data_IF_405611762769
#
_entry.id   IF_405611762769
#
_cell.length_a   1.000
_cell.length_b   1.000
_cell.length_c   1.000
_cell.angle_alpha   90.00
_cell.angle_beta   90.00
_cell.angle_gamma   90.00
#
_symmetry.space_group_name_H-M   'P 1'
#
loop_
_entity.id
_entity.type
_entity.pdbx_description
1 polymer ?
#
# COMPACT_ATOMS: atom_id res chain seq x y z
N UNK A 1 -61.00 30.93 8.75
CA UNK A 1 -60.33 30.38 9.48
C UNK A 1 -59.71 28.90 9.03
N UNK A 2 -58.80 29.12 8.29
CA UNK A 2 -57.93 27.92 7.71
C UNK A 2 -56.81 27.17 8.50
N UNK A 3 -57.06 26.87 9.45
CA UNK A 3 -55.64 25.90 10.34
C UNK A 3 -56.17 24.57 9.72
N UNK A 4 -55.49 24.25 8.42
CA UNK A 4 -55.35 22.37 7.95
C UNK A 4 -54.84 21.98 8.75
N UNK A 5 -55.10 20.91 9.41
CA UNK A 5 -54.72 19.74 10.12
C UNK A 5 -53.64 19.25 9.52
N UNK A 6 -52.41 19.54 10.03
CA UNK A 6 -51.22 19.42 9.86
C UNK A 6 -51.04 17.38 10.11
N UNK A 7 -51.33 16.76 8.70
CA UNK A 7 -51.36 15.32 8.37
C UNK A 7 -50.54 14.58 8.79
N UNK A 8 -51.05 13.77 9.39
CA UNK A 8 -51.01 13.25 10.73
C UNK A 8 -49.47 12.14 10.01
N UNK A 9 -49.95 11.58 8.69
CA UNK A 9 -48.48 11.10 7.95
C UNK A 9 -47.51 12.23 7.57
N UNK A 10 -47.54 13.07 7.65
CA UNK A 10 -46.38 14.34 7.56
C UNK A 10 -45.69 14.37 8.55
N UNK A 11 -46.49 14.04 9.91
CA UNK A 11 -45.60 14.14 11.13
C UNK A 11 -45.00 12.73 11.44
N UNK A 12 -45.48 12.08 10.67
CA UNK A 12 -44.78 10.48 11.18
C UNK A 12 -43.57 10.36 9.70
N UNK A 13 -43.88 10.85 8.96
CA UNK A 13 -42.30 11.24 7.85
C UNK A 13 -41.48 12.19 8.35
N UNK A 14 -41.74 12.94 8.75
CA UNK A 14 -40.92 14.12 9.77
C UNK A 14 -39.95 13.64 10.78
N UNK A 15 -40.88 12.34 11.44
CA UNK A 15 -40.31 11.56 12.68
C UNK A 15 -39.14 11.03 12.37
N UNK A 16 -40.10 9.65 11.19
CA UNK A 16 -39.05 9.10 10.73
C UNK A 16 -37.56 9.41 10.01
N UNK A 17 -37.98 10.55 8.92
CA UNK A 17 -36.96 11.09 8.37
C UNK A 17 -35.99 11.17 9.58
N UNK A 18 -36.33 12.30 11.02
CA UNK A 18 -35.44 12.54 11.85
C UNK A 18 -34.85 11.51 12.78
N UNK A 19 -35.47 10.60 13.18
CA UNK A 19 -34.83 9.10 13.61
C UNK A 19 -33.92 8.98 12.20
N UNK A 20 -33.94 8.36 10.89
CA UNK A 20 -32.82 7.97 10.12
C UNK A 20 -31.71 9.03 10.25
N UNK A 21 -31.62 10.26 10.31
CA UNK A 21 -30.78 11.34 10.03
C UNK A 21 -30.35 11.28 11.56
N UNK A 22 -30.79 11.28 12.63
CA UNK A 22 -29.93 10.91 14.16
C UNK A 22 -29.67 9.72 14.25
N UNK A 23 -29.75 8.47 13.39
CA UNK A 23 -28.93 7.48 13.37
C UNK A 23 -27.93 7.68 12.33
N UNK A 24 -27.68 8.14 11.79
CA UNK A 24 -26.74 8.59 9.92
C UNK A 24 -26.01 9.81 10.57
N UNK A 25 -26.05 10.54 11.63
CA UNK A 25 -25.33 11.69 12.08
C UNK A 25 -24.23 11.12 13.38
N UNK A 26 -24.24 9.76 13.16
CA UNK A 26 -23.71 8.70 14.82
C UNK A 26 -23.11 7.95 14.23
N UNK A 27 -22.69 7.37 12.72
CA UNK A 27 -22.11 6.63 11.81
C UNK A 27 -20.28 6.98 12.25
N UNK A 28 -19.88 5.77 13.01
CA UNK A 28 -18.54 5.76 13.66
C UNK A 28 -17.35 6.69 13.37
N UNK A 29 -17.26 7.72 12.96
CA UNK A 29 -16.20 8.69 13.36
C UNK A 29 -14.86 8.13 13.33
N UNK A 30 -15.34 6.96 14.57
CA UNK A 30 -13.84 5.86 14.75
C UNK A 30 -13.28 5.05 14.03
N UNK A 31 -13.57 4.82 12.36
CA UNK A 31 -13.41 4.17 11.39
C UNK A 31 -12.43 5.51 10.37
N UNK A 32 -13.00 6.34 10.31
CA UNK A 32 -11.77 7.52 9.36
C UNK A 32 -10.57 8.02 10.40
N UNK A 33 -10.81 7.92 11.96
CA UNK A 33 -10.15 8.22 12.37
C UNK A 33 -8.72 7.31 12.41
N UNK A 34 -9.13 5.84 12.97
CA UNK A 34 -8.41 4.99 12.13
C UNK A 34 -7.37 4.82 10.93
N UNK A 35 -8.16 4.91 9.88
CA UNK A 35 -7.44 5.26 8.37
C UNK A 35 -6.31 6.49 8.72
N UNK A 36 -6.82 7.45 8.82
CA UNK A 36 -5.85 8.87 9.09
C UNK A 36 -4.81 8.57 9.92
N UNK A 37 -4.95 7.69 10.92
CA UNK A 37 -3.67 7.72 12.13
C UNK A 37 -2.77 6.07 11.34
N UNK A 38 -3.07 5.82 10.57
CA UNK A 38 -2.40 4.33 9.40
C UNK A 38 -2.00 5.37 8.70
N UNK A 39 -2.44 6.00 7.78
CA UNK A 39 -1.52 7.06 6.83
C UNK A 39 -0.70 7.63 7.54
N UNK A 40 -0.90 8.42 8.46
CA UNK A 40 -0.01 9.06 8.99
C UNK A 40 1.12 8.49 9.97
N UNK A 41 0.93 7.08 10.20
CA UNK A 41 2.28 6.84 10.32
C UNK A 41 3.04 5.65 9.13
N UNK A 42 2.10 5.60 8.18
CA UNK A 42 2.94 5.16 6.91
C UNK A 42 3.70 5.84 6.50
N UNK A 43 3.01 7.57 6.31
CA UNK A 43 4.04 9.05 5.81
C UNK A 43 5.12 9.02 6.96
N UNK A 44 4.99 8.73 7.96
CA UNK A 44 6.35 9.43 9.08
C UNK A 44 7.01 8.20 9.35
N UNK A 45 6.91 6.84 8.86
CA UNK A 45 7.81 5.89 8.69
C UNK A 45 8.09 5.80 7.10
N UNK A 46 7.85 6.34 6.69
CA UNK A 46 8.34 6.11 5.01
C UNK A 46 9.75 6.55 4.61
N UNK A 47 10.71 5.56 4.79
CA UNK A 47 11.79 5.48 4.77
C UNK A 47 12.39 5.58 3.27
N UNK A 48 12.03 7.19 2.46
CA UNK A 48 12.97 7.16 1.90
C UNK A 48 14.05 7.30 1.12
N UNK A 49 14.58 6.11 1.06
CA UNK A 49 16.21 6.11 0.94
C UNK A 49 16.57 6.80 -0.57
N UNK A 50 17.51 7.92 -0.62
CA UNK A 50 17.81 8.53 -1.90
C UNK A 50 19.20 7.99 -1.84
N UNK A 51 19.92 7.22 -2.39
CA UNK A 51 20.88 6.85 -2.14
C UNK A 51 21.64 7.69 -3.73
N UNK A 52 22.84 8.44 -3.76
CA UNK A 52 23.40 8.96 -4.81
C UNK A 52 24.78 8.04 -5.65
N UNK A 53 24.59 6.83 -4.60
CA UNK A 53 25.68 6.22 -5.76
C UNK A 53 24.79 4.21 -5.05
N UNK A 54 25.12 3.24 -6.30
CA UNK A 54 24.78 2.30 -6.49
C UNK A 54 24.92 1.16 -5.25
N UNK A 55 24.59 0.22 -4.78
CA UNK A 55 24.92 -0.11 -3.50
C UNK A 55 25.12 -1.62 -3.62
N UNK A 56 25.46 -1.70 -4.68
CA UNK A 56 25.44 -3.64 -5.04
C UNK A 56 27.04 -3.70 -4.39
N UNK A 57 26.92 -4.72 -3.30
CA UNK A 57 28.30 -5.25 -2.97
C UNK A 57 28.93 -6.06 -3.62
N UNK A 58 30.49 -5.88 -3.67
CA UNK A 58 31.80 -6.75 -4.52
C UNK A 58 32.66 -7.33 -3.47
N UNK A 59 32.51 -8.53 -3.00
CA UNK A 59 33.39 -9.40 -2.24
C UNK A 59 32.31 -9.58 -0.63
N UNK A 60 33.62 -10.00 0.11
CA UNK A 60 32.70 -10.44 1.31
C UNK A 60 32.91 -9.08 2.12
N UNK A 61 32.32 -8.77 3.17
CA UNK A 61 32.28 -7.53 4.15
C UNK A 61 33.74 -7.58 5.03
N UNK A 62 33.84 -8.90 5.06
CA UNK A 62 35.13 -8.78 6.15
C UNK A 62 36.55 -8.74 5.08
N UNK A 63 36.63 -8.59 3.81
CA UNK A 63 37.83 -8.65 3.02
C UNK A 63 37.91 -7.23 3.05
N UNK A 64 39.51 -6.97 2.59
CA UNK A 64 39.90 -5.99 2.02
C UNK A 64 39.56 -5.10 1.34
N UNK A 65 38.92 -5.72 0.02
CA UNK A 65 38.70 -5.43 -1.33
C UNK A 65 37.40 -5.40 -1.01
N UNK A 66 36.37 -5.45 0.01
CA UNK A 66 34.93 -5.19 -0.13
C UNK A 66 35.09 -3.51 -0.82
N UNK A 67 34.16 -3.62 -1.44
CA UNK A 67 33.73 -1.95 -2.04
C UNK A 67 31.97 -2.22 -2.66
N UNK A 68 31.73 -1.04 -2.59
CA UNK A 68 30.33 -1.15 -3.84
C UNK A 68 30.31 -0.70 -5.21
N UNK A 69 29.59 -0.83 -5.83
CA UNK A 69 29.71 -0.38 -7.07
C UNK A 69 30.02 0.98 -7.27
N UNK A 70 29.27 2.20 -6.95
CA UNK A 70 29.61 3.07 -7.16
C UNK A 70 28.89 4.09 -8.42
N UNK A 71 28.52 2.90 -9.06
CA UNK A 71 27.56 3.75 -10.42
C UNK A 71 26.14 5.20 -9.86
N UNK A 72 25.60 5.39 -10.74
CA UNK A 72 24.91 6.15 -10.43
C UNK A 72 23.70 5.10 -10.05
N UNK A 73 22.60 5.36 -9.03
CA UNK A 73 21.59 4.23 -8.92
C UNK A 73 20.22 4.14 -10.19
N UNK A 74 19.61 4.00 -10.42
CA UNK A 74 18.22 3.92 -11.18
C UNK A 74 17.58 4.60 -10.25
N UNK A 75 16.44 5.40 -10.78
CA UNK A 75 15.23 5.83 -10.13
C UNK A 75 14.69 5.52 -9.24
N UNK A 76 14.41 5.57 -7.91
CA UNK A 76 13.57 5.04 -6.75
C UNK A 76 13.95 3.98 -6.18
N UNK A 77 15.59 3.11 -6.93
CA UNK A 77 16.02 2.21 -6.55
C UNK A 77 17.80 2.24 -6.01
N UNK A 78 18.14 1.13 -5.13
CA UNK A 78 19.55 1.34 -4.57
C UNK A 78 20.79 1.00 -5.14
N UNK A 79 20.24 0.59 -6.50
CA UNK A 79 20.81 -0.12 -7.52
C UNK A 79 21.25 0.99 -8.57
N UNK A 80 22.19 0.81 -9.44
CA UNK A 80 22.36 0.78 -11.31
C UNK A 80 21.62 -0.13 -12.00
N UNK A 81 21.57 0.76 -12.89
CA UNK A 81 20.63 -0.68 -14.00
C UNK A 81 20.64 -1.94 -14.05
N UNK A 82 22.12 -2.08 -14.26
CA UNK A 82 22.54 -3.69 -14.46
C UNK A 82 22.10 -3.96 -13.30
N UNK A 83 22.47 -4.07 -11.82
CA UNK A 83 22.57 -4.47 -10.34
C UNK A 83 20.97 -4.73 -10.27
N UNK A 84 20.00 -3.78 -10.61
CA UNK A 84 18.75 -4.04 -10.90
C UNK A 84 18.54 -5.00 -11.59
N UNK A 85 18.43 -5.58 -12.76
CA UNK A 85 18.61 -6.57 -13.48
C UNK A 85 18.95 -8.19 -13.09
N UNK A 86 19.74 -8.00 -12.05
CA UNK A 86 20.02 -9.20 -11.35
C UNK A 86 19.59 -9.27 -10.07
N UNK A 87 18.73 -8.19 -9.12
CA UNK A 87 18.63 -7.90 -7.60
C UNK A 87 16.83 -8.10 -8.38
N UNK A 88 16.42 -7.78 -9.05
CA UNK A 88 14.87 -7.83 -9.50
C UNK A 88 14.60 -8.99 -10.37
N UNK A 89 13.72 -10.15 -9.92
CA UNK A 89 13.68 -11.19 -10.89
C UNK A 89 12.05 -11.06 -11.25
N UNK A 90 11.47 -10.69 -12.53
CA UNK A 90 10.17 -10.56 -12.68
C UNK A 90 9.13 -11.85 -12.50
N UNK A 91 8.40 -11.66 -11.59
CA UNK A 91 7.26 -13.22 -11.10
C UNK A 91 6.93 -14.11 -12.70
N UNK A 92 6.42 -13.03 -13.58
CA UNK A 92 6.58 -14.00 -15.02
C UNK A 92 7.47 -14.73 -14.98
N UNK A 93 9.00 -14.81 -14.86
CA UNK A 93 9.91 -15.63 -15.37
C UNK A 93 10.00 -16.39 -14.45
N UNK A 94 10.07 -16.41 -13.34
CA UNK A 94 10.24 -16.95 -12.15
C UNK A 94 8.66 -18.36 -12.68
N UNK A 95 7.43 -17.72 -13.00
CA UNK A 95 6.56 -18.48 -13.14
C UNK A 95 6.78 -19.41 -14.25
N UNK A 96 6.64 -19.05 -15.69
CA UNK A 96 7.96 -19.81 -17.07
C UNK A 96 8.80 -20.85 -16.21
N UNK A 97 10.04 -20.50 -15.45
CA UNK A 97 10.98 -21.15 -15.20
C UNK A 97 10.43 -22.64 -14.51
N UNK A 98 9.15 -22.42 -13.45
CA UNK A 98 8.66 -23.96 -12.62
C UNK A 98 7.60 -24.52 -14.00
N UNK A 99 7.21 -24.24 -14.76
CA UNK A 99 6.37 -24.44 -15.45
C UNK A 99 7.36 -25.89 -16.65
N UNK A 100 7.99 -24.89 -17.13
CA UNK A 100 9.25 -25.58 -17.88
C UNK A 100 10.21 -27.28 -16.83
N UNK A 101 10.07 -27.22 -15.90
CA UNK A 101 10.70 -28.41 -15.19
C UNK A 101 9.97 -29.47 -15.18
N UNK A 102 10.63 -30.60 -15.68
CA UNK A 102 10.19 -31.68 -15.95
C UNK A 102 9.25 -32.36 -14.94
N UNK A 103 8.53 -32.57 -14.86
CA UNK A 103 7.27 -33.46 -13.74
C UNK A 103 7.89 -34.53 -13.21
N UNK A 104 8.61 -34.79 -12.53
CA UNK A 104 9.28 -36.11 -11.73
C UNK A 104 8.14 -36.68 -11.81
N UNK A 105 7.99 -37.65 -12.37
CA UNK A 105 7.04 -39.26 -11.96
C UNK A 105 8.11 -40.16 -11.29
N UNK A 106 7.23 -40.16 -10.12
CA UNK A 106 7.92 -41.14 -9.25
C UNK A 106 7.14 -42.52 -9.85
N UNK A 107 8.10 -43.88 -9.88
CA UNK A 107 8.14 -44.90 -9.78
C UNK A 107 7.21 -45.78 -9.14
#
# INVERSE_FOLDING_TARGET
MFVSKIDTKRLILLVFLKIIILCYRNQPLKYLKKMKTIKNFILQNKVTHTFTSCQWPYGDPQEKEFHFCGEKPFENKPYCKEHCNIAYIDEKELKKSRDNKPRKIAA
#
